data_IF_486493859538
#
_entry.id   IF_486493859538
#
_cell.length_a   1.000
_cell.length_b   1.000
_cell.length_c   1.000
_cell.angle_alpha   90.00
_cell.angle_beta   90.00
_cell.angle_gamma   90.00
#
_symmetry.space_group_name_H-M   'P 1'
#
loop_
_entity.id
_entity.type
_entity.pdbx_description
1 polymer ?
#
# COMPACT_ATOMS: atom_id res chain seq x y z
N UNK A 1 -7.55 24.02 -10.14
CA UNK A 1 -6.53 23.98 -8.74
C UNK A 1 -6.35 22.31 -9.20
N UNK A 2 -6.05 21.92 -10.22
CA UNK A 2 -5.65 20.17 -9.98
C UNK A 2 -4.21 20.41 -8.90
N UNK A 3 -4.26 20.05 -7.61
CA UNK A 3 -3.37 19.59 -6.58
C UNK A 3 -3.58 18.30 -6.53
N UNK A 4 -1.96 17.81 -7.05
CA UNK A 4 -1.73 16.71 -7.32
C UNK A 4 -1.64 15.94 -6.27
N UNK A 5 -2.61 15.37 -5.94
CA UNK A 5 -2.30 14.39 -4.92
C UNK A 5 -1.93 13.39 -4.89
N UNK A 6 -0.29 13.36 -4.81
CA UNK A 6 -0.05 12.13 -4.88
C UNK A 6 -0.23 11.22 -4.04
N UNK A 7 -1.25 10.01 -4.24
CA UNK A 7 -1.63 9.43 -3.25
C UNK A 7 -0.37 8.04 -3.06
N UNK A 8 0.36 7.97 -3.81
CA UNK A 8 1.15 7.16 -4.05
C UNK A 8 2.53 7.57 -3.75
N UNK A 9 3.64 6.75 -2.54
CA UNK A 9 4.74 7.29 -2.67
C UNK A 9 5.58 6.01 -2.55
N UNK A 10 7.13 5.97 -3.04
CA UNK A 10 7.96 4.85 -3.41
C UNK A 10 8.95 5.59 -2.49
N UNK A 11 9.77 4.85 -1.20
CA UNK A 11 10.71 5.09 -1.05
C UNK A 11 12.16 4.08 -0.81
N UNK A 12 12.70 4.57 -1.41
CA UNK A 12 13.97 3.76 -1.65
C UNK A 12 15.48 4.17 -0.87
N UNK A 13 15.65 3.57 -0.28
CA UNK A 13 17.24 3.46 0.43
C UNK A 13 17.79 2.36 1.20
N UNK A 14 19.30 2.18 1.87
CA UNK A 14 19.61 1.51 2.44
C UNK A 14 18.75 0.88 3.49
N UNK A 15 18.68 -0.44 4.20
CA UNK A 15 18.58 -0.64 5.19
C UNK A 15 18.38 0.36 6.46
N UNK A 16 17.63 0.44 7.33
CA UNK A 16 18.11 0.96 8.76
C UNK A 16 18.15 2.70 8.30
N UNK A 17 17.60 3.38 7.46
CA UNK A 17 18.10 4.95 7.72
C UNK A 17 16.98 5.78 7.42
N UNK A 18 16.11 4.79 8.28
CA UNK A 18 15.24 5.29 9.05
C UNK A 18 13.71 5.69 8.13
N UNK A 19 13.78 5.44 6.99
CA UNK A 19 12.76 5.13 6.10
C UNK A 19 11.21 4.81 6.33
N UNK A 20 10.98 4.16 7.30
CA UNK A 20 9.86 4.18 7.73
C UNK A 20 9.57 4.79 9.24
N UNK A 21 10.36 5.52 9.61
CA UNK A 21 10.67 6.20 11.06
C UNK A 21 10.05 7.79 10.21
N UNK A 22 10.35 7.87 9.14
CA UNK A 22 10.15 8.94 8.46
C UNK A 22 8.80 9.35 7.98
N UNK A 23 8.05 8.25 7.94
CA UNK A 23 6.77 7.67 6.89
C UNK A 23 5.75 7.75 8.22
N UNK A 24 6.17 7.30 9.47
CA UNK A 24 5.37 7.38 10.70
C UNK A 24 5.20 8.87 10.99
N UNK A 25 6.54 9.46 11.08
CA UNK A 25 6.48 10.56 11.83
C UNK A 25 5.44 11.62 10.48
N UNK A 26 5.27 11.56 9.25
CA UNK A 26 4.58 12.05 8.47
C UNK A 26 3.31 11.89 8.66
N UNK A 27 2.67 10.50 9.18
CA UNK A 27 1.44 9.85 8.97
C UNK A 27 0.80 10.65 10.53
N UNK A 28 2.10 10.95 11.66
CA UNK A 28 1.67 11.32 12.59
C UNK A 28 1.11 12.90 12.57
N UNK A 29 2.22 13.66 12.14
CA UNK A 29 2.07 15.12 11.59
C UNK A 29 0.77 15.36 10.98
N UNK A 30 -0.07 14.44 10.02
CA UNK A 30 -1.25 14.86 9.30
C UNK A 30 -2.02 14.52 10.76
N UNK A 31 -2.26 13.80 11.91
CA UNK A 31 -2.78 13.75 12.92
C UNK A 31 -3.22 14.87 14.00
N UNK A 32 -2.39 15.16 13.58
CA UNK A 32 -2.18 16.65 14.52
C UNK A 32 -3.47 17.73 13.68
N UNK A 33 -3.95 17.89 12.28
CA UNK A 33 -4.06 18.37 11.76
C UNK A 33 -5.62 18.03 11.30
N UNK A 34 -6.00 16.69 10.63
CA UNK A 34 -6.72 15.89 10.66
C UNK A 34 -6.97 15.12 11.81
N UNK A 35 -8.39 14.97 12.75
CA UNK A 35 -8.96 13.99 13.58
C UNK A 35 -8.63 12.65 13.27
N UNK A 36 -8.93 11.75 12.20
CA UNK A 36 -8.50 10.46 12.12
C UNK A 36 -7.42 9.92 11.15
N UNK A 37 -6.10 9.69 11.77
CA UNK A 37 -5.12 8.67 11.15
C UNK A 37 -5.49 7.47 10.75
N UNK A 38 -5.85 6.93 10.15
CA UNK A 38 -5.80 4.73 9.95
C UNK A 38 -4.23 4.78 9.20
N UNK A 39 -3.32 4.25 10.02
CA UNK A 39 -2.31 3.59 9.65
C UNK A 39 -1.71 2.34 9.78
N UNK A 40 -1.86 1.50 8.56
CA UNK A 40 -1.58 0.16 8.44
C UNK A 40 -0.04 0.04 7.79
N UNK A 41 0.94 -1.15 8.81
CA UNK A 41 2.15 -1.06 8.08
C UNK A 41 2.39 -2.95 8.05
N UNK A 42 2.54 -3.06 6.46
CA UNK A 42 2.60 -4.60 6.08
C UNK A 42 4.09 -4.99 5.45
N UNK A 43 4.35 -5.67 5.91
CA UNK A 43 5.82 -6.70 5.46
C UNK A 43 5.30 -7.66 4.79
N UNK A 44 5.50 -7.40 3.47
CA UNK A 44 5.01 -8.39 2.24
C UNK A 44 5.63 -9.28 2.37
N UNK A 45 7.17 -9.63 2.94
CA UNK A 45 7.71 -11.36 2.91
C UNK A 45 6.94 -12.07 3.42
N UNK A 46 5.82 -11.36 5.08
CA UNK A 46 5.29 -12.25 5.88
C UNK A 46 3.99 -13.04 5.06
N UNK A 47 3.11 -12.57 3.63
CA UNK A 47 2.39 -13.07 2.73
C UNK A 47 2.74 -13.49 1.75
N UNK A 48 1.67 -14.50 1.30
CA UNK A 48 1.34 -14.89 0.33
C UNK A 48 0.93 -13.65 -0.94
N UNK A 49 0.90 -14.22 -1.88
CA UNK A 49 -0.08 -13.20 -3.02
C UNK A 49 -1.04 -13.79 -2.86
N UNK A 50 -1.69 -14.80 -2.38
CA UNK A 50 -3.26 -15.31 -2.38
C UNK A 50 -4.50 -14.58 -0.98
N UNK A 51 -2.87 -14.46 -0.18
CA UNK A 51 -4.06 -13.90 1.02
C UNK A 51 -3.54 -12.36 1.33
N UNK A 52 -2.86 -11.67 0.57
CA UNK A 52 -2.77 -10.18 -0.25
C UNK A 52 -3.89 -9.54 -0.79
N UNK A 53 -3.81 -10.24 -1.83
CA UNK A 53 -5.01 -9.85 -2.84
C UNK A 53 -6.06 -10.94 -3.18
N UNK A 54 -7.24 -10.24 -4.28
CA UNK A 54 -8.32 -11.10 -4.14
C UNK A 54 -8.16 -12.41 -4.94
N UNK A 55 -8.54 -13.30 -4.94
CA UNK A 55 -8.25 -14.57 -5.51
C UNK A 55 -9.94 -15.24 -5.79
N UNK A 56 -10.12 -15.99 -6.61
CA UNK A 56 -11.31 -16.60 -7.30
C UNK A 56 -11.30 -18.17 -6.67
N UNK A 57 -11.82 -18.87 -5.81
CA UNK A 57 -11.88 -19.84 -5.35
C UNK A 57 -12.61 -20.64 -6.59
N UNK A 58 -11.97 -21.38 -6.96
CA UNK A 58 -12.68 -22.52 -8.44
C UNK A 58 -13.43 -23.44 -8.15
N UNK A 59 -13.13 -24.38 -7.25
CA UNK A 59 -14.17 -25.41 -5.57
C UNK A 59 -15.15 -24.68 -5.57
N UNK A 60 -14.97 -23.73 -4.66
CA UNK A 60 -16.63 -23.08 -4.52
C UNK A 60 -17.30 -21.47 -5.22
N UNK A 61 -16.85 -21.40 -6.52
CA UNK A 61 -16.78 -20.70 -6.96
C UNK A 61 -17.55 -19.09 -6.91
N UNK A 62 -16.22 -18.69 -6.32
CA UNK A 62 -16.57 -17.58 -5.50
C UNK A 62 -15.48 -16.63 -5.58
N UNK A 63 -15.40 -15.30 -5.21
CA UNK A 63 -14.04 -14.49 -5.04
C UNK A 63 -13.81 -14.12 -3.66
N UNK A 64 -12.48 -14.75 -3.37
CA UNK A 64 -12.01 -14.72 -1.78
C UNK A 64 -11.59 -13.32 -1.70
N UNK A 65 -11.36 -12.27 -0.79
CA UNK A 65 -11.42 -11.01 -0.33
C UNK A 65 -9.74 -10.96 -0.16
N UNK A 66 -8.96 -10.49 -0.06
CA UNK A 66 -7.44 -10.44 0.12
C UNK A 66 -7.45 -9.51 1.53
N UNK A 67 -6.14 -9.33 2.15
CA UNK A 67 -6.23 -8.51 3.37
C UNK A 67 -6.53 -7.21 2.51
N UNK A 68 -5.81 -7.18 1.85
CA UNK A 68 -5.52 -5.42 1.12
C UNK A 68 -6.91 -5.10 0.88
N UNK A 69 -7.88 -5.74 0.28
CA UNK A 69 -9.27 -5.24 -0.18
C UNK A 69 -10.04 -4.67 1.52
N UNK A 70 -9.66 -6.13 2.15
CA UNK A 70 -10.94 -5.84 3.62
C UNK A 70 -9.83 -4.47 4.34
N UNK A 71 -8.77 -3.71 4.11
CA UNK A 71 -7.90 -3.35 4.85
C UNK A 71 -8.78 -1.52 4.32
N UNK A 72 -8.64 -1.60 2.80
CA UNK A 72 -8.89 -0.47 1.90
C UNK A 72 -11.02 -0.04 2.01
N UNK A 73 -11.59 -1.12 2.46
CA UNK A 73 -12.96 -1.17 2.19
C UNK A 73 -13.50 -0.65 3.53
N UNK A 74 -12.40 -1.20 4.71
CA UNK A 74 -12.78 -0.36 6.03
C UNK A 74 -12.47 0.58 6.20
N UNK A 75 -11.61 1.59 5.79
CA UNK A 75 -11.01 2.85 5.69
C UNK A 75 -10.79 3.80 4.85
N UNK A 76 -12.18 3.98 3.79
CA UNK A 76 -11.67 4.64 2.47
C UNK A 76 -11.73 6.03 2.53
N UNK A 77 -11.43 6.74 3.67
CA UNK A 77 -11.37 8.47 3.54
C UNK A 77 -9.78 8.78 4.28
N UNK A 78 -9.52 8.04 4.96
CA UNK A 78 -7.94 8.33 6.49
C UNK A 78 -7.20 7.33 6.48
N UNK A 79 -7.11 6.23 5.47
CA UNK A 79 -6.29 5.05 5.22
C UNK A 79 -4.65 5.38 4.56
N UNK A 80 -3.78 5.08 5.52
CA UNK A 80 -1.96 5.35 5.11
C UNK A 80 -1.78 4.05 4.96
N UNK A 81 -1.16 3.18 4.20
CA UNK A 81 -0.97 1.89 3.53
C UNK A 81 0.31 2.18 3.20
N UNK A 82 1.75 1.34 4.53
CA UNK A 82 2.89 1.41 4.06
C UNK A 82 3.35 -0.20 3.86
N UNK A 83 3.82 -0.18 2.97
CA UNK A 83 4.05 -1.40 2.12
C UNK A 83 5.45 -1.80 2.46
N UNK A 84 6.54 -2.70 3.22
CA UNK A 84 7.47 -2.88 3.03
C UNK A 84 8.78 -4.23 2.84
N UNK A 85 9.45 -4.78 2.89
CA UNK A 85 10.45 -5.88 2.56
C UNK A 85 9.84 -6.53 0.93
N UNK A 86 9.32 -5.85 -0.03
CA UNK A 86 9.32 -6.03 -1.24
C UNK A 86 10.82 -6.85 -1.92
N UNK A 87 10.67 -8.09 -2.48
CA UNK A 87 11.68 -8.19 -3.61
C UNK A 87 12.02 -7.35 -4.40
N UNK A 88 12.67 -7.29 -5.27
CA UNK A 88 12.56 -6.63 -6.65
C UNK A 88 12.27 -6.98 -7.60
N UNK A 89 11.80 -8.44 -7.53
CA UNK A 89 10.75 -9.41 -8.05
C UNK A 89 9.28 -8.62 -7.83
N UNK A 90 9.19 -8.70 -6.74
CA UNK A 90 7.59 -8.03 -6.09
C UNK A 90 7.20 -6.65 -6.67
N UNK A 91 7.87 -5.96 -6.90
CA UNK A 91 7.71 -4.57 -7.63
C UNK A 91 6.69 -4.95 -8.65
N UNK A 92 6.80 -5.83 -9.56
CA UNK A 92 5.86 -5.58 -10.77
C UNK A 92 4.49 -5.64 -10.75
N UNK A 93 4.48 -6.67 -9.75
CA UNK A 93 3.12 -7.23 -8.93
C UNK A 93 2.83 -6.18 -7.86
N UNK A 94 3.17 -5.38 -7.23
CA UNK A 94 2.96 -4.14 -5.88
C UNK A 94 2.45 -2.94 -7.26
N UNK A 95 3.48 -2.85 -8.20
CA UNK A 95 2.93 -1.54 -9.29
C UNK A 95 1.94 -2.09 -9.50
N UNK A 96 1.39 -3.18 -10.21
CA UNK A 96 -0.37 -3.69 -10.81
C UNK A 96 -0.94 -3.53 -9.45
N UNK A 97 -0.81 -3.81 -8.45
CA UNK A 97 -1.92 -3.66 -7.41
C UNK A 97 -1.93 -2.12 -7.11
N UNK A 98 -1.14 -1.21 -7.14
CA UNK A 98 -0.96 0.19 -6.99
C UNK A 98 -1.94 0.71 -8.16
N UNK A 99 -1.42 0.62 -9.77
CA UNK A 99 -2.19 0.94 -10.65
C UNK A 99 -3.54 0.59 -10.66
N UNK A 100 -3.95 -0.40 -10.07
CA UNK A 100 -5.44 -1.12 -10.32
C UNK A 100 -5.69 -0.56 -9.35
N UNK A 101 -5.86 -0.15 -8.04
CA UNK A 101 -6.52 0.33 -6.99
C UNK A 101 -6.66 1.73 -6.90
N UNK A 102 -6.85 2.81 -8.14
CA UNK A 102 -7.51 4.02 -8.55
C UNK A 102 -6.20 4.54 -9.19
N UNK A 103 -6.37 5.20 -10.71
CA UNK A 103 -6.07 5.95 -11.42
C UNK A 103 -4.10 6.43 -11.34
N UNK A 104 -3.53 5.99 -11.38
CA UNK A 104 -1.69 6.98 -11.11
C UNK A 104 -1.14 5.75 -12.15
N UNK A 105 0.10 7.09 -12.88
CA UNK A 105 1.23 5.97 -13.65
C UNK A 105 2.72 6.19 -12.98
N UNK A 106 3.26 4.65 -13.24
CA UNK A 106 4.46 4.90 -12.01
C UNK A 106 5.80 4.86 -13.17
N UNK A 107 6.77 6.00 -13.12
CA UNK A 107 8.12 6.54 -13.70
C UNK A 107 9.29 5.66 -13.08
N UNK A 108 9.80 5.11 -13.93
CA UNK A 108 11.70 4.61 -13.33
C UNK A 108 12.29 5.58 -14.01
N UNK A 109 13.62 5.62 -13.94
CA UNK A 109 14.36 5.66 -15.10
C UNK A 109 15.67 4.59 -14.40
N UNK A 110 16.11 3.79 -15.72
CA UNK A 110 17.24 2.84 -14.94
C UNK A 110 18.49 3.62 -14.65
#
# INVERSE_FOLDING_TARGET
YLTENHSKILIVGKSQYGKSLLIKTFVKSKSFINSKQIYHHIMLQLWSSEDLFIKYDYDKNIFQQGLLYNITELNKDHLYLHLDGFNQNDLSSIEHFILYLNHGHIFWKV
#
